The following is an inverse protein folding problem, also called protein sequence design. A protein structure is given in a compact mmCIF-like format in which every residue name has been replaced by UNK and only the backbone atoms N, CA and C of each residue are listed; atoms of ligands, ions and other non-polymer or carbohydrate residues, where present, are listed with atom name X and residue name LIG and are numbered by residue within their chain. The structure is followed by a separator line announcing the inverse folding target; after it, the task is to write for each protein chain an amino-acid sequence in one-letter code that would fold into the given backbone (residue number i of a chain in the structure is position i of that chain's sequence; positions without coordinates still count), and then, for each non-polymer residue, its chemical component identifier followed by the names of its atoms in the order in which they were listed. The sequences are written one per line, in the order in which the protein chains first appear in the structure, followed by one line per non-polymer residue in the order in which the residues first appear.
data_IF_282691688104
#
_entry.id   IF_282691688104
#
_cell.length_a   1.000
_cell.length_b   1.000
_cell.length_c   1.000
_cell.angle_alpha   90.00
_cell.angle_beta   90.00
_cell.angle_gamma   90.00
#
_symmetry.space_group_name_H-M   'P 1'
#
loop_
_entity.id
_entity.type
_entity.pdbx_description
1 polymer ?
#
# COMPACT_ATOMS: atom_id res chain seq x y z
N UNK A 1 -8.05 -13.94 20.03
CA UNK A 1 -8.00 -13.60 18.23
C UNK A 1 -7.96 -12.77 16.92
N UNK A 2 -6.80 -12.83 16.36
CA UNK A 2 -5.94 -12.24 16.03
C UNK A 2 -7.03 -11.12 14.98
N UNK A 3 -6.81 -10.05 14.77
CA UNK A 3 -7.58 -8.86 13.64
C UNK A 3 -6.96 -7.81 12.75
N UNK A 4 -6.74 -7.96 11.93
CA UNK A 4 -5.86 -6.26 11.14
C UNK A 4 -6.71 -5.93 10.34
N UNK A 5 -6.15 -4.42 10.85
CA UNK A 5 -7.35 -2.81 10.00
C UNK A 5 -5.98 -2.41 9.47
N UNK A 6 -6.02 -2.29 7.61
CA UNK A 6 -4.81 -1.67 7.03
C UNK A 6 -5.67 -0.33 6.49
N UNK A 7 -4.90 0.13 6.77
CA UNK A 7 -5.54 1.77 6.50
C UNK A 7 -4.78 2.45 5.28
N UNK A 8 -5.71 2.32 4.01
CA UNK A 8 -5.58 2.59 2.81
C UNK A 8 -5.45 4.07 2.15
N UNK A 9 -5.59 4.37 1.24
CA UNK A 9 -4.98 5.68 0.79
C UNK A 9 -6.49 5.30 -0.03
N UNK A 10 -7.20 4.58 -1.24
CA UNK A 10 -7.78 5.10 -2.22
C UNK A 10 -8.71 3.45 -2.09
N UNK A 11 -10.04 3.66 -3.12
CA UNK A 11 -10.70 2.85 -3.21
C UNK A 11 -10.12 1.45 -3.89
N UNK A 12 -8.97 1.82 -5.43
CA UNK A 12 -8.26 0.63 -5.49
C UNK A 12 -7.69 -0.30 -4.73
N UNK A 13 -7.11 0.09 -3.15
CA UNK A 13 -6.37 -0.62 -2.34
C UNK A 13 -7.60 -1.09 -1.42
N UNK A 14 -8.61 -0.80 -1.22
CA UNK A 14 -10.22 -0.76 -0.26
C UNK A 14 -10.12 -2.52 -0.91
N UNK A 15 -10.47 -2.33 -1.78
CA UNK A 15 -11.00 -3.46 -3.14
C UNK A 15 -9.66 -4.64 -3.10
N UNK A 16 -8.53 -4.30 -3.53
CA UNK A 16 -7.75 -4.94 -3.32
C UNK A 16 -7.48 -5.75 -1.46
N UNK A 17 -7.67 -5.37 -0.76
CA UNK A 17 -7.57 -5.86 0.52
C UNK A 17 -8.98 -6.53 1.01
N UNK A 18 -9.60 -6.10 0.42
CA UNK A 18 -11.33 -6.81 0.71
C UNK A 18 -11.49 -8.28 0.08
N UNK A 19 -11.04 -7.96 -1.03
CA UNK A 19 -11.24 -8.89 -2.50
C UNK A 19 -10.15 -10.36 -2.06
N UNK A 20 -8.55 -9.96 -2.00
CA UNK A 20 -7.76 -10.41 -2.46
C UNK A 20 -7.26 -10.88 -1.02
N UNK A 21 -6.43 -9.93 -0.44
CA UNK A 21 -5.46 -10.35 0.79
C UNK A 21 -6.14 -10.91 1.49
N UNK A 22 -7.86 -10.46 1.98
CA UNK A 22 -8.17 -10.74 2.97
C UNK A 22 -8.98 -11.98 3.20
N UNK A 23 -9.14 -13.02 1.80
CA UNK A 23 -9.26 -14.24 2.25
C UNK A 23 -8.07 -14.79 1.79
N UNK A 24 -6.85 -14.34 1.69
CA UNK A 24 -5.44 -15.05 2.05
C UNK A 24 -5.24 -14.82 3.42
N UNK A 25 -5.42 -13.86 4.28
CA UNK A 25 -5.27 -13.50 5.15
C UNK A 25 -5.86 -14.34 6.51
N UNK A 26 -7.33 -14.57 6.21
CA UNK A 26 -8.34 -15.71 6.71
C UNK A 26 -7.43 -17.09 6.78
N UNK A 27 -7.26 -17.86 5.82
CA UNK A 27 -6.10 -18.77 5.79
C UNK A 27 -5.01 -19.00 6.92
N UNK A 28 -4.24 -17.89 6.96
CA UNK A 28 -3.47 -17.87 8.12
C UNK A 28 -3.75 -16.83 9.05
N UNK A 29 -5.10 -17.34 10.02
CA UNK A 29 -5.66 -17.28 11.22
C UNK A 29 -5.69 -16.22 11.91
N UNK A 30 -6.34 -14.83 11.13
CA UNK A 30 -6.86 -14.03 11.24
C UNK A 30 -8.39 -14.48 11.26
N UNK A 31 -9.27 -13.87 12.57
CA UNK A 31 -10.43 -13.68 12.55
C UNK A 31 -10.95 -12.76 11.50
N UNK A 32 -10.41 -11.72 11.32
CA UNK A 32 -10.81 -10.43 10.72
C UNK A 32 -9.73 -9.46 10.14
N UNK A 33 -10.33 -9.23 8.91
CA UNK A 33 -9.00 -8.41 8.32
C UNK A 33 -10.30 -7.41 7.88
N UNK A 34 -10.12 -5.94 7.48
CA UNK A 34 -10.94 -4.97 7.15
C UNK A 34 -9.39 -3.93 6.74
N UNK A 35 -10.37 -2.81 5.87
CA UNK A 35 -9.77 -2.06 5.09
C UNK A 35 -10.78 -0.30 5.87
N UNK A 36 -9.73 0.70 6.10
CA UNK A 36 -10.27 1.74 6.21
C UNK A 36 -9.33 2.79 5.77
N UNK A 37 -10.51 3.41 4.45
CA UNK A 37 -9.69 4.60 4.06
C UNK A 37 -9.38 5.75 4.97
N UNK A 38 -7.75 5.88 4.61
CA UNK A 38 -7.30 7.51 5.23
C UNK A 38 -8.02 8.99 4.85
N UNK A 39 -8.47 8.96 3.20
CA UNK A 39 -8.91 9.63 2.76
C UNK A 39 -10.11 10.36 3.40
N UNK A 40 -10.60 11.82 2.70
CA UNK A 40 -12.10 12.34 3.34
C UNK A 40 -13.34 11.78 2.82
N UNK A 41 -13.43 10.83 3.45
CA UNK A 41 -15.18 9.79 3.71
C UNK A 41 -15.62 10.62 3.13
N UNK A 42 -16.04 12.04 3.56
CA UNK A 42 -17.46 12.96 3.55
C UNK A 42 -17.30 13.47 2.21
N UNK A 43 -16.83 13.29 1.47
CA UNK A 43 -16.73 13.75 -0.34
C UNK A 43 -17.29 12.81 -0.85
N UNK A 44 -18.47 12.45 -0.94
CA UNK A 44 -18.74 11.54 -1.88
C UNK A 44 -18.66 11.40 -3.33
N UNK A 45 -17.80 12.74 -4.14
CA UNK A 45 -17.26 13.20 -5.51
C UNK A 45 -15.22 13.31 -5.18
N UNK A 46 -14.62 12.92 -4.27
CA UNK A 46 -13.63 12.85 -4.04
C UNK A 46 -12.86 12.21 -2.97
N UNK A 47 -13.63 10.71 -3.38
CA UNK A 47 -12.92 9.58 -2.47
C UNK A 47 -11.74 9.37 -2.67
N UNK A 48 -10.84 9.38 -2.20
CA UNK A 48 -9.24 9.12 -1.90
C UNK A 48 -8.31 10.29 -1.84
N UNK A 49 -7.47 10.71 -1.89
CA UNK A 49 -5.36 11.15 -1.63
C UNK A 49 -5.86 11.17 -0.18
N UNK A 50 -4.74 11.20 -0.35
CA UNK A 50 -3.91 11.23 1.84
C UNK A 50 -4.37 12.61 2.56
N UNK A 51 -4.15 11.89 3.55
CA UNK A 51 -4.45 12.87 4.45
C UNK A 51 -3.12 13.73 5.49
N UNK A 52 -3.77 14.83 6.04
CA UNK A 52 -2.28 14.98 7.04
C UNK A 52 -1.83 13.65 8.18
N UNK A 53 -0.52 13.69 8.13
CA UNK A 53 0.02 12.67 9.08
C UNK A 53 -0.93 12.65 10.30
N UNK A 54 -1.32 13.60 11.30
CA UNK A 54 -1.93 13.71 12.43
C UNK A 54 -3.03 13.68 12.47
N UNK A 55 -3.77 13.23 11.71
CA UNK A 55 -4.60 13.23 11.30
C UNK A 55 -5.38 11.22 11.35
N UNK A 56 -4.19 10.93 10.31
CA UNK A 56 -4.26 9.42 9.85
C UNK A 56 -3.71 9.00 11.51
N UNK A 57 -2.23 9.41 12.27
CA UNK A 57 -2.11 8.86 13.32
C UNK A 57 -3.02 8.93 14.30
N UNK A 58 -3.54 9.43 14.90
CA UNK A 58 -4.67 9.76 15.77
C UNK A 58 -5.69 8.35 15.43
N UNK A 59 -6.45 8.49 14.24
CA UNK A 59 -7.17 7.46 13.71
C UNK A 59 -6.22 6.02 14.08
N UNK A 60 -5.38 5.67 13.78
CA UNK A 60 -4.42 4.42 13.95
C UNK A 60 -4.15 4.26 15.95
N UNK A 61 -3.70 5.38 16.35
CA UNK A 61 -3.94 5.35 17.99
C UNK A 61 -4.97 4.76 18.17
N UNK A 62 -6.07 5.48 18.12
CA UNK A 62 -7.56 5.22 18.63
C UNK A 62 -7.67 3.90 18.45
N UNK A 63 -7.59 3.06 17.01
CA UNK A 63 -8.01 1.68 16.96
C UNK A 63 -7.05 0.46 17.63
N UNK A 64 -5.61 1.09 17.93
CA UNK A 64 -4.74 0.67 18.67
C UNK A 64 -5.22 -0.01 20.23
N UNK A 65 -5.75 1.11 20.41
CA UNK A 65 -6.20 1.71 22.30
C UNK A 65 -7.57 0.87 22.55
N UNK A 66 -8.40 1.14 21.29
CA UNK A 66 -9.64 0.25 21.19
C UNK A 66 -10.18 -1.35 21.41
N UNK A 67 -9.05 -1.72 20.48
CA UNK A 67 -8.86 -3.39 20.40
C UNK A 67 -7.39 -3.61 20.34
N UNK A 68 -6.97 -4.43 21.93
CA UNK A 68 -5.54 -4.80 22.18
C UNK A 68 -5.42 -6.11 21.28
N UNK A 69 -6.35 -6.74 20.75
CA UNK A 69 -5.72 -7.78 19.81
C UNK A 69 -5.72 -7.44 18.42
N UNK A 70 -6.20 -5.89 18.35
CA UNK A 70 -5.90 -5.85 16.33
C UNK A 70 -4.38 -5.22 16.27
N UNK A 71 -4.27 -6.07 15.23
CA UNK A 71 -2.74 -5.48 14.29
C UNK A 71 -2.87 -4.28 13.55
N UNK A 72 -2.54 -3.67 13.53
CA UNK A 72 -2.46 -2.08 12.48
C UNK A 72 -1.56 -2.13 11.48
N UNK A 73 -1.96 -1.52 10.30
CA UNK A 73 -0.74 -1.40 9.18
C UNK A 73 -1.38 -0.28 8.42
N UNK A 74 -0.43 0.26 7.55
CA UNK A 74 -0.40 1.46 6.06
C UNK A 74 -0.48 0.55 4.90
N UNK A 75 -1.40 0.91 3.80
CA UNK A 75 -0.95 0.70 2.32
C UNK A 75 -1.65 2.13 1.84
N UNK A 76 -0.30 2.90 1.70
CA UNK A 76 -0.44 4.19 1.22
C UNK A 76 0.60 4.43 0.19
N UNK A 77 0.68 5.45 -1.09
CA UNK A 77 1.37 5.64 -2.05
C UNK A 77 2.41 6.60 -1.40
N UNK A 78 3.86 5.94 -1.72
CA UNK A 78 4.83 6.48 -1.46
C UNK A 78 5.12 8.53 -2.12
N UNK A 79 4.53 8.01 -3.38
CA UNK A 79 4.65 9.42 -4.55
C UNK A 79 3.61 10.22 -3.58
N UNK A 80 2.48 9.84 -3.17
CA UNK A 80 1.20 10.72 -2.07
C UNK A 80 1.39 11.76 -0.96
N UNK A 81 3.05 10.63 -0.43
CA UNK A 81 2.98 11.51 0.77
C UNK A 81 3.65 12.90 1.06
N UNK A 82 2.89 13.81 1.82
CA UNK A 82 3.23 15.69 2.08
C UNK A 82 4.35 15.05 2.80
N UNK A 83 5.32 16.34 2.48
CA UNK A 83 7.08 16.48 3.03
C UNK A 83 7.18 17.38 3.76
N UNK A 84 6.53 18.34 4.00
CA UNK A 84 6.66 19.48 4.32
C UNK A 84 5.51 19.99 4.83
N UNK A 85 5.44 20.70 5.99
CA UNK A 85 4.56 22.03 6.98
C UNK A 85 3.35 20.71 7.82
N UNK A 86 2.69 21.09 8.31
CA UNK A 86 1.32 20.69 9.15
C UNK A 86 1.10 19.07 8.36
N UNK A 87 0.85 18.90 7.48
CA UNK A 87 0.40 18.05 6.47
C UNK A 87 1.47 16.58 6.61
N UNK A 88 3.04 17.08 7.10
CA UNK A 88 3.82 15.90 6.41
C UNK A 88 3.96 14.63 7.27
N UNK A 89 4.37 13.52 6.33
CA UNK A 89 4.41 12.22 7.19
C UNK A 89 5.78 12.30 7.45
N UNK A 90 5.83 11.51 8.80
CA UNK A 90 7.46 11.07 9.62
C UNK A 90 8.35 10.59 8.42
N UNK A 91 9.54 10.73 7.96
CA UNK A 91 10.83 10.53 7.52
C UNK A 91 10.41 10.81 6.17
N UNK A 92 8.97 10.77 5.19
CA UNK A 92 8.98 11.87 3.89
C UNK A 92 10.03 12.31 3.35
N UNK A 93 10.30 13.60 3.65
CA UNK A 93 11.40 14.29 3.21
C UNK A 93 12.93 13.79 3.61
N UNK A 94 13.03 13.09 4.46
CA UNK A 94 14.46 12.63 4.32
C UNK A 94 14.75 11.84 3.43
N UNK A 95 13.86 10.48 3.46
CA UNK A 95 13.72 9.77 2.64
C UNK A 95 13.73 9.94 1.11
N UNK A 96 13.23 11.42 0.64
CA UNK A 96 13.52 11.92 -0.83
C UNK A 96 14.83 12.10 -1.61
N UNK A 97 15.73 11.86 -0.67
CA UNK A 97 17.39 12.26 -0.67
C UNK A 97 18.54 10.83 -0.78
N UNK A 98 17.23 9.52 -0.19
CA UNK A 98 18.08 8.48 -0.02
C UNK A 98 18.12 7.44 -1.51
N UNK A 99 19.18 6.26 -1.67
CA UNK A 99 18.87 5.45 -2.63
C UNK A 99 17.21 4.52 -2.17
N UNK A 100 16.88 4.34 -3.21
CA UNK A 100 15.31 3.40 -3.57
C UNK A 100 15.28 2.60 -2.33
N UNK A 101 16.71 1.54 -2.04
CA UNK A 101 16.07 0.20 -1.43
C UNK A 101 16.00 0.99 0.03
N UNK A 102 16.35 1.87 1.00
CA UNK A 102 16.05 2.99 1.68
C UNK A 102 14.68 3.58 2.04
N UNK A 103 14.33 4.31 0.56
CA UNK A 103 13.12 5.04 0.85
C UNK A 103 11.63 4.67 1.73
N UNK A 104 11.37 3.57 1.27
CA UNK A 104 10.39 2.74 2.20
C UNK A 104 10.73 2.93 3.66
N UNK A 105 11.60 1.82 4.15
CA UNK A 105 11.60 1.84 5.47
C UNK A 105 12.08 3.12 6.24
N UNK A 106 12.76 4.07 5.90
CA UNK A 106 13.04 5.07 6.23
C UNK A 106 11.70 6.32 7.12
N UNK A 107 10.38 5.82 6.12
CA UNK A 107 9.11 6.63 6.44
C UNK A 107 8.67 5.61 7.40
N UNK A 108 8.97 4.27 7.07
CA UNK A 108 8.22 3.34 7.78
C UNK A 108 8.97 3.39 9.27
N UNK A 109 10.02 3.12 9.52
CA UNK A 109 10.39 3.16 10.48
C UNK A 109 9.95 5.05 11.46
N UNK A 110 10.36 5.90 10.71
CA UNK A 110 9.41 7.03 11.41
C UNK A 110 7.75 6.99 11.68
N UNK A 111 7.69 6.42 11.03
CA UNK A 111 6.09 6.31 11.14
C UNK A 111 5.86 5.32 12.54
N UNK A 112 6.56 4.17 12.94
CA UNK A 112 6.84 3.55 13.58
C UNK A 112 7.35 4.03 15.12
N UNK A 113 8.08 5.31 14.73
CA UNK A 113 8.56 5.50 16.09
C UNK A 113 7.40 6.42 16.47
N UNK A 114 6.93 6.95 15.58
CA UNK A 114 5.53 8.25 16.22
C UNK A 114 4.58 8.12 16.68
N UNK A 115 4.24 6.33 16.65
CA UNK A 115 3.07 5.86 17.11
C UNK A 115 3.19 5.33 18.37
N UNK A 116 4.58 4.81 18.63
CA UNK A 116 5.17 4.26 19.77
C UNK A 116 5.32 5.47 20.73
N UNK A 117 5.59 7.05 20.24
CA UNK A 117 5.56 7.88 21.51
C UNK A 117 4.37 8.30 21.54
N UNK A 118 3.53 8.45 20.39
CA UNK A 118 2.16 8.70 20.61
C UNK A 118 1.26 7.24 21.74
N UNK A 119 1.74 6.39 21.69
CA UNK A 119 0.86 5.59 22.80
C UNK A 119 1.56 5.42 23.90
N UNK A 120 2.77 5.40 24.00
CA UNK A 120 3.26 5.78 25.81
C UNK A 120 3.68 3.70 26.07
N UNK A 121 4.32 4.52 27.36
CA UNK A 121 4.89 3.23 28.19
C UNK A 121 3.55 2.03 28.20
N UNK A 122 4.06 1.03 27.89
CA UNK A 122 3.71 -0.53 27.87
C UNK A 122 2.78 -0.94 26.69
N UNK A 123 2.88 -0.26 25.57
CA UNK A 123 2.48 -0.05 24.36
C UNK A 123 3.23 -1.27 23.36
N UNK A 124 2.90 -2.38 23.02
CA UNK A 124 3.69 -3.24 22.25
C UNK A 124 3.84 -2.53 20.71
N UNK A 125 5.17 -2.17 20.23
CA UNK A 125 5.29 -1.86 19.05
C UNK A 125 4.98 -3.00 18.13
N UNK A 126 5.02 -4.09 17.91
CA UNK A 126 4.83 -5.27 17.07
C UNK A 126 3.43 -4.83 16.23
N UNK A 127 2.48 -4.19 17.30
CA UNK A 127 1.06 -4.01 16.77
C UNK A 127 0.65 -2.86 15.75
N UNK A 128 2.01 -2.26 14.98
CA UNK A 128 1.97 -1.29 14.27
C UNK A 128 3.09 -1.57 13.40
N UNK A 129 2.90 -2.13 12.47
CA UNK A 129 3.57 -2.68 10.98
C UNK A 129 3.48 -1.97 9.88
N UNK A 130 3.65 -0.49 9.44
CA UNK A 130 3.52 0.36 8.61
C UNK A 130 4.15 -0.46 7.16
N UNK A 131 3.40 -0.16 6.18
CA UNK A 131 4.06 -0.73 4.99
C UNK A 131 3.70 0.76 3.81
N UNK A 132 4.35 0.86 3.12
CA UNK A 132 4.52 1.78 2.16
C UNK A 132 4.77 1.78 0.70
N UNK A 133 3.62 1.71 -0.40
CA UNK A 133 3.96 1.37 -1.04
C UNK A 133 4.84 2.18 -2.24
N UNK A 134 5.78 1.28 -2.74
CA UNK A 134 6.58 1.80 -3.69
C UNK A 134 6.43 2.52 -5.21
N UNK A 135 5.96 2.84 -5.93
CA UNK A 135 6.04 4.58 -5.40
C UNK A 135 4.10 4.90 -5.27
N UNK A 136 3.32 4.13 -6.37
CA UNK A 136 1.82 4.28 -6.53
C UNK A 136 1.51 2.96 -6.23
N UNK A 137 -0.04 2.45 -6.36
CA UNK A 137 -0.26 0.74 -6.53
C UNK A 137 -0.25 0.36 -7.89
N UNK A 138 -0.49 1.74 -9.23
CA UNK A 138 -0.43 1.13 -9.93
C UNK A 138 0.96 0.48 -10.22
N UNK A 139 2.29 0.21 -9.32
CA UNK A 139 3.23 -0.12 -9.62
C UNK A 139 3.11 -2.10 -9.70
N UNK A 140 2.47 -2.07 -8.44
CA UNK A 140 2.02 -3.44 -8.23
C UNK A 140 1.72 -4.11 -9.27
N UNK A 141 0.66 -3.51 -10.42
CA UNK A 141 -0.06 -3.86 -11.64
C UNK A 141 0.89 -4.65 -12.79
N UNK A 142 2.46 -4.03 -12.73
CA UNK A 142 3.26 -4.52 -13.36
C UNK A 142 4.00 -5.67 -13.18
N UNK A 143 3.66 -6.36 -11.99
CA UNK A 143 4.38 -8.46 -11.07
C UNK A 143 3.77 -8.86 -12.37
N UNK A 144 2.62 -8.78 -13.49
CA UNK A 144 2.25 -9.79 -14.84
C UNK A 144 1.72 -8.71 -15.32
N UNK A 145 2.74 -8.36 -16.47
CA UNK A 145 2.47 -7.19 -17.66
C UNK A 145 1.29 -8.21 -18.36
N UNK A 146 1.13 -9.51 -19.03
CA UNK A 146 0.44 -10.52 -19.85
C UNK A 146 -0.99 -9.98 -19.22
N UNK A 147 -1.22 -10.84 -17.72
CA UNK A 147 -2.60 -10.65 -17.10
C UNK A 147 -3.03 -9.45 -16.46
N UNK A 148 -1.88 -8.32 -16.66
CA UNK A 148 -2.26 -6.69 -16.15
C UNK A 148 -3.23 -6.23 -17.72
N UNK A 149 -2.61 -6.95 -19.20
CA UNK A 149 -3.04 -6.16 -20.14
C UNK A 149 -4.75 -6.61 -19.90
N UNK A 150 -4.85 -8.36 -19.83
CA UNK A 150 -6.00 -8.73 -20.08
C UNK A 150 -6.48 -8.66 -18.87
N UNK A 151 -6.49 -8.20 -17.95
CA UNK A 151 -7.41 -7.63 -16.53
C UNK A 151 -8.64 -6.51 -17.08
N UNK A 152 -7.56 -5.04 -17.67
CA UNK A 152 -7.93 -3.96 -18.38
C UNK A 152 -8.80 -4.35 -19.63
N UNK A 153 -8.98 -5.20 -20.50
CA UNK A 153 -9.42 -5.48 -21.94
C UNK A 153 -8.85 -5.06 -22.71
N UNK A 154 -7.38 -5.08 -22.56
CA UNK A 154 -6.58 -4.78 -23.46
C UNK A 154 -5.11 -5.54 -23.77
N UNK A 155 -5.45 -6.73 -24.54
CA UNK A 155 -4.02 -7.75 -24.62
C UNK A 155 -3.17 -7.13 -25.35
N UNK A 156 -3.57 -6.59 -26.10
CA UNK A 156 -2.44 -6.01 -27.28
C UNK A 156 -1.21 -5.11 -26.88
N UNK A 157 -1.49 -4.56 -25.20
CA UNK A 157 -0.89 -3.69 -24.47
C UNK A 157 0.53 -4.63 -23.84
N UNK A 158 0.22 -5.98 -23.95
CA UNK A 158 0.87 -6.95 -23.22
C UNK A 158 2.97 -6.44 -23.68
N UNK A 159 2.87 -6.48 -24.27
CA UNK A 159 4.28 -6.21 -24.87
C UNK A 159 4.54 -4.75 -24.56
N UNK A 160 3.91 -3.60 -24.44
CA UNK A 160 4.27 -2.23 -24.52
C UNK A 160 4.48 -2.43 -22.59
N UNK A 161 3.24 -2.52 -21.77
CA UNK A 161 3.53 -2.56 -20.46
C UNK A 161 5.16 -3.80 -19.44
N UNK A 162 5.34 -4.92 -20.60
CA UNK A 162 6.53 -5.44 -20.50
C UNK A 162 7.80 -4.44 -20.72
N UNK A 163 8.05 -4.09 -21.80
CA UNK A 163 8.87 -2.93 -22.02
C UNK A 163 8.42 -2.24 -21.25
N UNK A 164 8.44 -1.52 -20.64
CA UNK A 164 8.22 -0.71 -19.19
C UNK A 164 8.86 -1.75 -17.88
N UNK A 165 8.08 -2.79 -17.83
CA UNK A 165 8.55 -3.52 -16.89
C UNK A 165 10.14 -3.98 -16.88
N UNK A 166 10.66 -4.26 -18.01
CA UNK A 166 11.94 -4.80 -18.03
C UNK A 166 13.22 -3.28 -17.93
N UNK A 167 12.80 -2.17 -17.87
CA UNK A 167 13.32 -0.72 -17.33
C UNK A 167 13.78 -0.71 -15.93
N UNK A 168 13.31 -2.10 -15.01
CA UNK A 168 13.44 -1.63 -13.75
C UNK A 168 14.19 -3.26 -13.62
N UNK A 169 14.25 -3.60 -11.90
CA UNK A 169 14.61 -4.59 -11.19
C UNK A 169 13.48 -5.50 -10.57
N UNK A 170 12.24 -4.41 -10.26
CA UNK A 170 11.50 -4.37 -9.51
C UNK A 170 9.82 -3.50 -9.95
N UNK A 171 8.98 -4.11 -10.29
CA UNK A 171 7.69 -3.18 -10.21
C UNK A 171 7.91 -2.11 -9.11
N UNK A 172 8.48 -1.98 -8.08
CA UNK A 172 8.78 -1.51 -6.90
C UNK A 172 9.39 -0.47 -7.21
N UNK A 173 10.59 -0.25 -7.68
CA UNK A 173 11.65 0.40 -8.73
C UNK A 173 10.68 1.63 -9.75
N UNK A 174 9.62 1.27 -10.24
CA UNK A 174 8.77 2.04 -11.14
C UNK A 174 8.57 3.73 -10.43
N UNK A 175 9.52 4.43 -10.71
CA UNK A 175 10.09 5.61 -9.93
C UNK A 175 8.94 6.94 -9.98
N UNK A 176 8.86 7.70 -9.53
CA UNK A 176 7.96 8.70 -8.35
C UNK A 176 8.43 9.91 -9.02
N UNK A 177 8.04 10.11 -10.38
CA UNK A 177 8.10 11.43 -10.54
C UNK A 177 6.19 12.02 -11.70
N UNK A 178 6.75 13.30 -11.93
CA UNK A 178 5.54 13.77 -12.43
C UNK A 178 4.71 13.73 -13.64
N UNK A 179 5.69 13.14 -14.53
CA UNK A 179 5.77 12.43 -15.51
C UNK A 179 6.12 10.52 -16.36
N UNK A 180 6.62 10.27 -15.10
CA UNK A 180 7.04 8.42 -15.02
C UNK A 180 7.08 7.78 -13.95
N UNK A 181 5.90 8.23 -13.22
CA UNK A 181 5.21 7.45 -12.25
C UNK A 181 4.16 6.62 -12.95
N UNK A 182 4.23 5.15 -12.21
CA UNK A 182 3.75 4.15 -12.68
C UNK A 182 2.21 4.47 -13.42
N UNK A 183 1.08 4.71 -12.22
CA UNK A 183 -0.21 5.96 -13.44
C UNK A 183 0.14 6.35 -14.76
N UNK A 184 1.00 7.38 -14.55
CA UNK A 184 1.73 8.03 -15.88
C UNK A 184 1.96 7.00 -17.04
N UNK A 185 3.18 6.10 -16.46
CA UNK A 185 3.09 5.12 -18.01
C UNK A 185 2.05 4.48 -18.38
N UNK A 186 0.54 4.09 -17.20
CA UNK A 186 -0.39 3.43 -17.67
C UNK A 186 -1.35 4.19 -18.64
N UNK A 187 -1.68 5.31 -17.96
CA UNK A 187 -2.20 6.48 -18.71
C UNK A 187 -1.68 7.10 -20.18
N UNK A 188 -0.43 6.85 -20.29
CA UNK A 188 0.12 7.18 -21.51
C UNK A 188 -0.03 5.73 -22.98
N UNK A 189 -0.36 4.86 -22.35
CA UNK A 189 -0.43 3.50 -22.67
C UNK A 189 -2.31 3.50 -23.25
N UNK A 190 -3.16 3.79 -21.92
CA UNK A 190 -4.28 4.16 -21.73
C UNK A 190 -4.68 5.23 -21.69
N UNK A 191 -5.38 5.78 -22.39
CA UNK A 191 -5.64 7.61 -22.24
C UNK A 191 -7.32 7.45 -21.30
N UNK A 192 -7.85 6.27 -21.20
CA UNK A 192 -8.74 6.30 -20.72
C UNK A 192 -8.74 5.35 -19.54
N UNK A 193 -7.64 5.59 -18.84
CA UNK A 193 -7.30 4.83 -17.58
C UNK A 193 -8.15 5.37 -16.55
N UNK A 194 -9.03 4.79 -15.84
CA UNK A 194 -9.92 4.42 -14.82
C UNK A 194 -9.38 3.75 -13.70
N UNK A 195 -8.77 4.86 -12.80
CA UNK A 195 -8.20 3.98 -11.53
C UNK A 195 -8.72 2.91 -10.63
N UNK A 196 -9.84 3.52 -10.19
CA UNK A 196 -10.27 2.41 -9.38
C UNK A 196 -10.80 1.26 -9.81
N UNK A 197 -11.57 1.24 -11.35
CA UNK A 197 -12.22 0.55 -11.93
C UNK A 197 -10.88 -0.71 -12.99
N UNK A 198 -10.49 -0.01 -13.31
CA UNK A 198 -9.30 -1.28 -14.10
C UNK A 198 -8.13 -1.31 -13.41
N UNK A 199 -7.50 -0.70 -12.48
CA UNK A 199 -6.88 -1.21 -11.48
C UNK A 199 -7.07 -2.54 -10.41
N UNK A 200 -8.30 -2.32 -10.22
CA UNK A 200 -8.98 -3.41 -9.79
C UNK A 200 -9.00 -5.00 -10.40
N UNK A 201 -9.58 -4.29 -11.62
CA UNK A 201 -10.14 -5.50 -12.62
C UNK A 201 -8.80 -6.01 -12.88
N UNK A 202 -7.29 -5.45 -13.24
CA UNK A 202 -5.83 -5.60 -13.57
C UNK A 202 -5.30 -6.46 -12.10
N UNK A 203 -5.51 -5.96 -10.71
CA UNK A 203 -5.30 -6.85 -9.64
C UNK A 203 -5.79 -8.18 -9.28
N UNK A 204 -6.93 -8.41 -9.75
CA UNK A 204 -7.54 -9.50 -9.49
C UNK A 204 -7.67 -10.63 -10.67
N UNK A 205 -6.74 -9.81 -11.60
CA UNK A 205 -6.03 -11.11 -12.83
C UNK A 205 -4.88 -11.36 -12.60
N UNK A 206 -4.10 -10.18 -12.07
CA UNK A 206 -2.81 -10.83 -11.77
C UNK A 206 -2.51 -11.55 -10.50
N UNK A 207 -3.11 -11.39 -9.42
CA UNK A 207 -3.77 -12.02 -8.08
C UNK A 207 -2.09 -12.24 -7.59
N UNK A 208 -2.36 -11.98 -5.79
CA UNK A 208 -1.53 -12.26 -5.05
C UNK A 208 -0.31 -12.55 -5.11
N UNK A 209 -0.12 -13.79 -5.73
CA UNK A 209 1.41 -14.50 -5.87
C UNK A 209 2.21 -14.35 -6.82
N UNK A 210 1.53 -13.22 -7.74
CA UNK A 210 2.39 -13.01 -8.65
C UNK A 210 3.01 -11.37 -7.65
N UNK A 211 2.24 -10.63 -7.18
CA UNK A 211 2.80 -9.30 -6.77
C UNK A 211 3.99 -9.83 -5.51
N UNK A 212 3.97 -10.70 -4.84
CA UNK A 212 4.48 -11.64 -3.94
C UNK A 212 5.85 -12.08 -4.24
N UNK A 213 5.92 -12.32 -5.32
CA UNK A 213 6.95 -13.28 -6.60
C UNK A 213 8.17 -11.44 -6.67
N UNK A 214 7.18 -10.64 -7.33
CA UNK A 214 8.14 -9.97 -8.06
C UNK A 214 8.03 -8.14 -7.44
N UNK A 215 7.73 -8.20 -6.12
CA UNK A 215 7.71 -7.26 -5.03
C UNK A 215 8.08 -7.73 -3.91
N UNK A 216 9.52 -6.84 -3.76
CA UNK A 216 10.35 -7.42 -2.47
C UNK A 216 9.87 -7.23 -1.62
N UNK A 217 9.61 -5.62 -1.35
CA UNK A 217 9.19 -4.76 -0.20
C UNK A 217 7.85 -5.05 0.22
N UNK A 218 6.99 -5.53 -0.72
CA UNK A 218 5.55 -5.64 -0.54
C UNK A 218 6.00 -7.58 0.11
N UNK A 219 6.23 -7.97 -0.39
CA UNK A 219 6.83 -9.68 0.15
C UNK A 219 6.55 -9.69 1.77
N UNK A 220 8.41 -8.98 1.93
CA UNK A 220 8.44 -8.52 3.28
C UNK A 220 7.62 -8.28 4.09
N UNK A 221 6.64 -7.09 3.80
CA UNK A 221 5.18 -6.76 4.39
C UNK A 221 4.34 -7.98 4.87
N UNK A 222 3.90 -8.75 3.55
CA UNK A 222 3.18 -9.55 3.80
C UNK A 222 3.54 -10.83 4.80
N UNK A 223 4.87 -11.15 4.46
CA UNK A 223 5.02 -11.98 5.32
C UNK A 223 5.25 -12.01 6.77
N UNK A 224 5.12 -10.74 7.17
CA UNK A 224 5.00 -9.83 8.88
C UNK A 224 3.63 -10.21 9.23
N UNK A 225 2.53 -9.92 8.46
CA UNK A 225 1.15 -9.95 8.30
C UNK A 225 0.72 -11.78 8.59
N UNK A 226 1.40 -12.18 7.58
CA UNK A 226 1.60 -13.93 8.08
C UNK A 226 1.57 -14.54 9.16
N UNK A 227 2.80 -13.80 10.04
CA UNK A 227 3.78 -14.10 11.30
C UNK A 227 3.04 -14.03 12.41
N UNK A 228 2.01 -12.76 12.35
CA UNK A 228 1.38 -12.42 13.64
C UNK A 228 0.46 -13.00 14.00
N UNK A 229 -0.74 -14.15 13.52
CA UNK A 229 -1.09 -14.58 14.73
C UNK A 229 -0.46 -15.68 14.89
N UNK A 230 0.03 -16.46 14.90
CA UNK A 230 0.87 -17.57 15.45
C UNK A 230 1.97 -17.07 16.35
N UNK A 231 2.72 -16.10 15.99
CA UNK A 231 3.13 -15.59 17.37
C UNK A 231 2.43 -15.21 18.61
N UNK A 232 1.17 -15.34 18.55
CA UNK A 232 -0.03 -14.68 19.99
C UNK A 232 -0.64 -15.58 20.25
N UNK A 233 -0.52 -17.32 20.05
CA UNK A 233 -0.74 -18.34 20.70
C UNK A 233 0.15 -18.82 21.42
#
# INVERSE_FOLDING_TARGET
MSRLLIHVEGQTEESFVNEIFAPHLYKQGYARVGARLVGNARQRYRRGGIRAWPAVRNDIVRHLREDPGCLTTTMVDYYGLPQTGARAWPGRKAAGLLPFDQKAFTVEDALSEDINREQGQGFDPARFVPYVMMHEFEGLLFSDCERFSQGIGRPELAVAFQAVREQFSSPEEINDSPVTAPSKRVEQLVPAYEKPLLGTLAVFEIGLDAIRRECPHFREWLARLEKWPHNRN
#
